data_IF_696620584712
#
_entry.id   IF_696620584712
#
_cell.length_a   1.000
_cell.length_b   1.000
_cell.length_c   1.000
_cell.angle_alpha   90.00
_cell.angle_beta   90.00
_cell.angle_gamma   90.00
#
_symmetry.space_group_name_H-M   'P 1'
#
loop_
_entity.id
_entity.type
_entity.pdbx_description
1 polymer ?
#
# COMPACT_ATOMS: atom_id res chain seq x y z
N UNK A 1 -31.76 -12.43 -11.17
CA UNK A 1 -30.65 -11.57 -11.32
C UNK A 1 -30.30 -11.14 -12.29
N UNK A 2 -30.10 -9.81 -12.87
CA UNK A 2 -29.69 -9.84 -14.70
C UNK A 2 -28.13 -9.89 -14.03
N UNK A 3 -27.98 -10.49 -15.72
CA UNK A 3 -26.41 -10.80 -16.08
C UNK A 3 -25.47 -9.72 -16.59
N UNK A 4 -24.60 -9.37 -16.17
CA UNK A 4 -24.17 -8.24 -16.94
C UNK A 4 -22.48 -8.98 -17.36
N UNK A 5 -22.44 -8.40 -18.66
CA UNK A 5 -21.12 -8.86 -19.72
C UNK A 5 -20.25 -7.61 -19.49
N UNK A 6 -19.25 -8.28 -19.44
CA UNK A 6 -18.12 -7.73 -19.40
C UNK A 6 -17.06 -7.99 -20.54
N UNK A 7 -16.46 -7.61 -21.03
CA UNK A 7 -15.11 -7.73 -22.20
C UNK A 7 -13.73 -8.35 -21.08
N UNK A 8 -13.85 -8.11 -19.95
CA UNK A 8 -12.77 -8.56 -19.12
C UNK A 8 -13.17 -8.72 -17.93
N UNK A 9 -13.03 -9.47 -16.92
CA UNK A 9 -13.27 -9.62 -15.58
C UNK A 9 -12.51 -10.25 -14.67
N UNK A 10 -11.42 -9.26 -14.05
CA UNK A 10 -10.31 -9.73 -13.29
C UNK A 10 -10.67 -10.45 -11.61
N UNK A 11 -10.88 -11.20 -10.89
CA UNK A 11 -10.72 -11.81 -10.04
C UNK A 11 -9.16 -11.22 -9.37
N UNK A 12 -9.66 -10.50 -7.97
CA UNK A 12 -8.47 -10.03 -7.31
C UNK A 12 -8.00 -8.89 -7.46
N UNK A 13 -8.54 -7.66 -6.42
CA UNK A 13 -7.79 -6.40 -6.77
C UNK A 13 -6.04 -6.04 -6.01
N UNK A 14 -5.12 -6.83 -6.49
CA UNK A 14 -4.16 -6.87 -5.70
C UNK A 14 -3.53 -6.44 -6.90
N UNK A 15 -1.92 -5.96 -6.96
CA UNK A 15 -1.18 -5.67 -7.79
C UNK A 15 -1.64 -5.66 -9.09
N UNK A 16 -1.10 -6.73 -9.33
CA UNK A 16 -1.52 -7.45 -10.80
C UNK A 16 -2.67 -7.45 -11.66
N UNK A 17 -3.74 -7.44 -10.29
CA UNK A 17 -5.50 -7.04 -10.74
C UNK A 17 -5.44 -5.94 -10.81
N UNK A 18 -5.82 -4.82 -10.00
CA UNK A 18 -5.77 -3.75 -10.21
C UNK A 18 -5.16 -2.75 -11.47
N UNK A 19 -3.60 -3.50 -11.57
CA UNK A 19 -3.81 -2.77 -13.20
C UNK A 19 -4.02 -2.88 -13.93
N UNK A 20 -3.81 -4.47 -14.42
CA UNK A 20 -4.81 -5.41 -15.35
C UNK A 20 -6.28 -4.60 -15.71
N UNK A 21 -6.55 -4.32 -14.36
CA UNK A 21 -8.68 -3.74 -14.82
C UNK A 21 -7.79 -2.28 -15.05
N UNK A 22 -7.18 -1.41 -14.70
CA UNK A 22 -6.81 -0.34 -15.54
C UNK A 22 -6.44 -0.12 -16.85
N UNK A 23 -5.17 -0.70 -17.15
CA UNK A 23 -5.38 -1.34 -18.57
C UNK A 23 -6.47 -1.64 -19.47
N UNK A 24 -7.36 -2.36 -19.22
CA UNK A 24 -8.19 -2.93 -19.77
C UNK A 24 -9.20 -1.87 -20.26
N UNK A 25 -9.11 -1.17 -19.30
CA UNK A 25 -10.64 -0.02 -19.23
C UNK A 25 -9.59 1.21 -20.13
N UNK A 26 -8.68 1.64 -20.27
CA UNK A 26 -7.92 2.60 -21.20
C UNK A 26 -7.86 1.98 -22.65
N UNK A 27 -7.54 0.24 -22.78
CA UNK A 27 -8.18 0.20 -24.19
C UNK A 27 -9.51 -0.24 -24.41
N UNK A 28 -10.47 0.72 -23.80
CA UNK A 28 -11.90 0.96 -24.04
C UNK A 28 -12.63 -0.55 -23.74
N UNK A 29 -12.26 -1.55 -22.65
CA UNK A 29 -12.79 -2.79 -22.68
C UNK A 29 -13.85 -2.58 -21.55
N UNK A 30 -15.12 -3.01 -21.18
CA UNK A 30 -15.68 -3.34 -19.79
C UNK A 30 -15.39 -3.92 -19.31
N UNK A 31 -14.89 -3.57 -18.01
CA UNK A 31 -13.75 -4.06 -17.11
C UNK A 31 -14.21 -4.22 -15.92
N UNK A 32 -14.30 -5.46 -15.51
CA UNK A 32 -14.68 -5.76 -14.18
C UNK A 32 -13.51 -6.10 -12.99
N UNK A 33 -13.64 -5.93 -11.86
CA UNK A 33 -12.89 -6.39 -10.85
C UNK A 33 -13.93 -6.77 -9.52
N UNK A 34 -13.55 -8.04 -9.12
CA UNK A 34 -13.74 -8.72 -7.94
C UNK A 34 -12.52 -8.48 -7.05
N UNK A 35 -13.10 -8.47 -6.23
CA UNK A 35 -12.32 -8.35 -4.91
C UNK A 35 -12.91 -8.70 -3.33
N UNK A 36 -12.73 -9.76 -2.99
CA UNK A 36 -12.63 -10.06 -1.87
C UNK A 36 -12.68 -8.94 -0.39
N UNK A 37 -12.11 -8.05 -0.05
CA UNK A 37 -11.38 -7.11 0.59
C UNK A 37 -10.83 -6.18 0.20
N UNK A 38 -9.90 -5.62 0.55
CA UNK A 38 -9.33 -4.35 0.02
C UNK A 38 -8.49 -4.41 -1.23
N UNK A 39 -8.96 -3.63 -1.97
CA UNK A 39 -8.01 -3.08 -3.06
C UNK A 39 -6.63 -2.88 -2.85
N UNK A 40 -5.66 -3.52 -3.46
CA UNK A 40 -3.86 -3.32 -3.38
C UNK A 40 -3.74 -4.80 -2.78
N UNK A 41 -4.62 -5.90 -2.37
CA UNK A 41 -4.38 -6.90 -2.11
C UNK A 41 -3.60 -7.05 -0.99
N UNK A 42 -2.60 -8.10 -1.38
CA UNK A 42 -1.93 -8.75 0.04
C UNK A 42 -0.57 -7.31 -0.06
N UNK A 43 0.23 -7.38 -1.06
CA UNK A 43 1.22 -6.06 -1.00
C UNK A 43 1.26 -4.84 -0.54
N UNK A 44 -0.32 -4.42 -1.09
CA UNK A 44 -0.41 -3.07 -0.31
C UNK A 44 -0.86 -3.29 1.30
N UNK A 45 -1.58 -4.13 1.40
CA UNK A 45 -3.05 -3.75 2.89
C UNK A 45 -1.90 -4.38 4.21
N UNK A 46 -0.90 -5.18 3.52
CA UNK A 46 -0.39 -6.56 4.49
C UNK A 46 0.90 -7.20 4.47
N UNK A 47 1.56 -6.35 3.44
CA UNK A 47 3.02 -6.87 2.79
C UNK A 47 4.01 -6.19 2.45
N UNK A 48 4.04 -5.76 1.57
CA UNK A 48 5.26 -4.94 0.99
C UNK A 48 5.27 -3.66 2.17
N UNK A 49 4.06 -2.52 1.51
CA UNK A 49 4.11 -1.50 2.02
C UNK A 49 4.32 -1.46 3.49
N UNK A 50 3.44 -1.84 3.80
CA UNK A 50 3.20 -1.58 5.82
C UNK A 50 4.81 -2.26 6.37
N UNK A 51 5.12 -3.36 5.76
CA UNK A 51 6.74 -3.54 6.06
C UNK A 51 7.54 -2.78 5.75
N UNK A 52 7.66 -2.29 4.78
CA UNK A 52 8.97 -1.23 4.21
C UNK A 52 8.68 0.34 4.79
N UNK A 53 7.57 0.46 5.41
CA UNK A 53 7.20 1.62 6.48
C UNK A 53 7.55 1.52 7.73
N UNK A 54 7.33 0.15 8.29
CA UNK A 54 7.92 -0.32 9.44
C UNK A 54 9.56 -0.01 9.30
N UNK A 55 10.21 -1.03 8.41
CA UNK A 55 11.83 -0.90 8.26
C UNK A 55 12.35 0.81 8.28
N UNK A 56 11.87 1.64 7.78
CA UNK A 56 12.16 2.78 7.49
C UNK A 56 12.32 3.07 8.79
N UNK A 57 11.61 3.18 9.29
CA UNK A 57 11.19 3.69 11.06
C UNK A 57 12.63 2.88 11.89
N UNK A 58 12.84 1.74 11.89
CA UNK A 58 14.00 0.94 12.56
C UNK A 58 15.39 1.58 12.08
N UNK A 59 15.58 1.54 10.62
CA UNK A 59 16.08 2.08 10.16
C UNK A 59 16.89 3.80 10.62
N UNK A 60 16.08 4.38 10.66
CA UNK A 60 15.71 5.71 11.51
C UNK A 60 16.65 5.81 12.50
N UNK A 61 16.10 4.61 13.43
CA UNK A 61 16.40 4.46 14.90
C UNK A 61 18.21 3.92 14.94
N UNK A 62 18.22 3.47 13.92
CA UNK A 62 19.48 2.38 14.08
C UNK A 62 20.54 3.48 13.41
N UNK A 63 20.29 4.01 12.40
CA UNK A 63 20.95 5.65 12.06
C UNK A 63 21.55 6.69 13.74
N UNK A 64 20.56 6.43 14.15
CA UNK A 64 20.56 7.86 15.11
C UNK A 64 21.01 7.22 16.42
N UNK A 65 21.29 5.87 16.83
CA UNK A 65 21.38 5.30 17.82
C UNK A 65 23.12 4.58 17.29
N UNK A 66 24.15 5.25 16.07
CA UNK A 66 25.11 5.80 15.74
C UNK A 66 25.62 6.44 15.49
N UNK A 67 25.19 7.99 16.37
CA UNK A 67 25.20 9.12 16.09
C UNK A 67 27.34 9.65 16.13
N UNK A 68 27.63 9.01 16.63
CA UNK A 68 29.30 8.71 16.85
C UNK A 68 29.78 8.64 16.05
N UNK A 69 29.30 7.95 14.95
CA UNK A 69 30.08 7.57 13.21
C UNK A 69 29.76 9.20 12.69
N UNK A 70 28.82 10.04 13.12
CA UNK A 70 28.28 11.03 12.17
C UNK A 70 29.11 12.47 12.82
N UNK A 71 29.60 12.19 14.13
CA UNK A 71 29.99 13.40 14.71
C UNK A 71 28.68 14.22 16.17
N UNK A 72 27.67 13.49 16.14
CA UNK A 72 27.13 13.68 17.46
C UNK A 72 26.78 12.55 18.37
N UNK A 73 26.36 13.44 19.70
CA UNK A 73 25.91 12.40 20.58
C UNK A 73 24.46 12.25 20.97
N UNK A 74 23.73 11.58 21.32
CA UNK A 74 22.04 11.82 21.67
C UNK A 74 22.01 11.03 22.96
N UNK A 75 22.15 11.65 24.20
CA UNK A 75 21.85 11.48 25.56
C UNK A 75 20.52 10.31 25.91
N UNK A 76 19.56 10.69 24.97
CA UNK A 76 18.24 9.52 25.01
C UNK A 76 17.62 9.85 23.88
N UNK A 77 17.15 8.68 23.53
CA UNK A 77 16.23 7.74 22.20
C UNK A 77 14.92 7.30 22.72
N UNK A 78 14.16 7.83 23.01
CA UNK A 78 12.73 6.77 23.19
C UNK A 78 12.02 6.53 21.62
N UNK A 79 11.43 5.87 21.82
CA UNK A 79 10.87 4.97 20.68
C UNK A 79 9.70 4.32 20.81
N UNK A 80 8.80 4.27 20.17
CA UNK A 80 7.16 3.77 20.62
C UNK A 80 6.40 3.06 19.08
N UNK A 81 6.66 1.80 19.40
CA UNK A 81 6.67 0.89 18.66
C UNK A 81 5.09 0.90 18.08
N UNK A 82 3.52 1.16 18.71
CA UNK A 82 2.57 1.90 18.82
C UNK A 82 2.68 2.68 17.78
N UNK A 83 3.20 3.78 17.93
CA UNK A 83 3.47 5.32 17.11
C UNK A 83 3.79 4.65 15.72
N UNK A 84 4.93 3.96 15.95
CA UNK A 84 5.32 3.63 14.23
C UNK A 84 4.86 2.52 13.51
N UNK A 85 4.19 1.56 14.26
CA UNK A 85 3.15 0.80 13.50
C UNK A 85 1.39 1.72 13.47
N UNK A 86 1.18 2.74 13.88
CA UNK A 86 0.53 3.55 13.20
C UNK A 86 0.76 4.13 12.04
N UNK A 87 1.59 5.10 12.39
CA UNK A 87 2.78 5.13 10.92
C UNK A 87 2.06 4.72 9.93
N UNK A 88 2.57 3.30 10.04
CA UNK A 88 2.64 2.13 9.15
C UNK A 88 1.33 2.23 8.44
N UNK A 89 0.15 1.90 9.32
CA UNK A 89 -0.88 1.97 8.70
C UNK A 89 -1.76 3.00 7.82
N UNK A 90 -1.16 4.48 8.66
CA UNK A 90 -1.87 5.06 7.70
C UNK A 90 -1.00 5.79 6.51
N UNK A 91 0.13 5.19 5.83
CA UNK A 91 0.47 5.13 5.14
C UNK A 91 -0.02 3.74 3.87
N UNK A 92 -0.50 3.05 4.43
CA UNK A 92 -1.31 1.73 3.53
C UNK A 92 -2.87 2.35 3.11
N UNK A 93 -3.48 3.11 4.55
CA UNK A 93 -4.49 3.49 4.12
C UNK A 93 -4.60 4.70 3.02
N UNK A 94 -3.39 5.98 3.18
CA UNK A 94 -3.42 6.93 1.91
C UNK A 94 -3.18 6.16 0.75
N UNK A 95 -2.75 5.24 0.36
CA UNK A 95 -2.21 4.40 -0.78
C UNK A 95 -3.84 3.92 -0.99
N UNK A 96 -4.25 3.08 -0.42
CA UNK A 96 -5.63 2.50 -0.71
C UNK A 96 -6.39 3.32 -1.27
N UNK A 97 -6.49 4.57 -0.55
CA UNK A 97 -7.28 5.31 -1.37
C UNK A 97 -7.13 6.07 -2.39
N UNK A 98 -5.75 6.09 -2.82
CA UNK A 98 -5.16 6.65 -4.51
C UNK A 98 -5.93 5.36 -5.22
N UNK A 99 -5.33 4.18 -5.32
CA UNK A 99 -6.03 3.22 -5.66
C UNK A 99 -7.59 3.11 -5.94
N UNK A 100 -8.19 3.33 -5.17
CA UNK A 100 -9.32 3.67 -5.25
C UNK A 100 -10.16 4.70 -6.11
N UNK A 101 -9.40 6.20 -5.57
CA UNK A 101 -9.72 7.15 -6.98
C UNK A 101 -9.44 6.72 -8.27
N UNK A 102 -8.07 5.86 -8.70
CA UNK A 102 -7.69 5.40 -9.72
C UNK A 102 -8.63 4.67 -10.47
N UNK A 103 -9.35 3.91 -9.75
CA UNK A 103 -10.18 2.44 -10.13
C UNK A 103 -11.82 3.02 -10.58
N UNK A 104 -12.16 4.75 -10.03
CA UNK A 104 -13.38 5.29 -9.88
C UNK A 104 -13.20 6.56 -11.56
N UNK A 105 -11.54 6.32 -11.87
CA UNK A 105 -11.39 7.69 -12.69
C UNK A 105 -11.22 6.73 -13.99
N UNK A 106 -11.51 5.15 -14.08
CA UNK A 106 -11.22 4.31 -15.64
C UNK A 106 -11.91 3.07 -15.08
#
# INVERSE_FOLDING_TARGET
>A
MTVKEFDVVVLGGGPGGYVAAVRSSQLGLRTAVVEKENLGGVCLNWGCVPTKSLLQNAEVVHLLSRGRTFGFELDHLSTSFAEAHKRSRSVVTRQVRRIQLLMKNH
#
